data_IF_698217346867
#
_entry.id   IF_698217346867
#
_cell.length_a   1.000
_cell.length_b   1.000
_cell.length_c   1.000
_cell.angle_alpha   90.00
_cell.angle_beta   90.00
_cell.angle_gamma   90.00
#
_symmetry.space_group_name_H-M   'P 1'
#
loop_
_entity.id
_entity.type
_entity.pdbx_description
1 polymer ?
#
# COMPACT_ATOMS: atom_id res chain seq x y z
N UNK A 1 0.96 -8.08 11.93
CA UNK A 1 -0.05 -7.70 11.39
C UNK A 1 -0.58 -7.43 9.87
N UNK A 2 -0.99 -7.63 9.15
CA UNK A 2 -1.12 -6.72 8.24
C UNK A 2 -2.83 -6.14 7.82
N UNK A 3 -2.76 -4.86 7.26
CA UNK A 3 -3.98 -4.61 7.00
C UNK A 3 -4.22 -4.08 5.50
N UNK A 4 -5.26 -4.51 4.27
CA UNK A 4 -5.43 -3.67 3.09
C UNK A 4 -6.42 -3.01 3.22
N UNK A 5 -5.68 -1.79 2.75
CA UNK A 5 -6.84 -0.66 2.15
C UNK A 5 -7.08 -0.50 1.22
N UNK A 6 -8.75 -0.57 0.14
CA UNK A 6 -8.95 0.01 -1.10
C UNK A 6 -9.61 1.07 -1.09
N UNK A 7 -9.06 2.31 -1.72
CA UNK A 7 -9.60 2.94 -1.63
C UNK A 7 -10.12 3.49 -3.31
N UNK A 8 -11.40 3.94 -3.47
CA UNK A 8 -12.17 4.15 -4.66
C UNK A 8 -12.38 5.27 -4.76
N UNK A 9 -11.54 6.22 -4.88
CA UNK A 9 -12.15 7.78 -5.52
C UNK A 9 -12.01 7.61 -7.07
N UNK A 10 -13.35 8.31 -7.78
CA UNK A 10 -13.11 7.91 -8.92
C UNK A 10 -12.67 7.95 -9.84
N UNK A 11 -11.17 8.47 -9.85
CA UNK A 11 -10.64 8.34 -10.78
C UNK A 11 -9.50 7.93 -10.81
N UNK A 12 -8.74 7.63 -9.39
CA UNK A 12 -7.40 7.19 -9.00
C UNK A 12 -7.95 5.93 -8.03
N UNK A 13 -8.06 4.57 -8.20
CA UNK A 13 -8.25 3.44 -7.48
C UNK A 13 -7.06 3.44 -6.78
N UNK A 14 -6.26 3.20 -5.52
CA UNK A 14 -5.52 2.85 -5.50
C UNK A 14 -5.50 1.27 -3.97
N UNK A 15 -4.64 1.19 -4.01
CA UNK A 15 -4.31 -0.07 -2.92
C UNK A 15 -2.88 0.33 -1.72
N UNK A 16 -3.13 0.42 -0.47
CA UNK A 16 -2.99 0.75 0.57
C UNK A 16 -2.72 -0.78 1.42
N UNK A 17 -1.17 -1.27 1.10
CA UNK A 17 -1.02 -2.37 1.65
C UNK A 17 0.26 -1.70 2.80
N UNK A 18 -0.10 -2.17 4.21
CA UNK A 18 0.66 -2.55 5.40
C UNK A 18 0.56 -3.17 6.02
N UNK A 19 2.45 -3.78 6.24
CA UNK A 19 2.30 -4.98 6.97
C UNK A 19 3.33 -4.72 7.99
N UNK A 20 3.95 -5.61 8.95
CA UNK A 20 4.95 -5.61 9.87
C UNK A 20 5.59 -6.97 9.90
N UNK A 21 6.92 -7.09 9.20
CA UNK A 21 7.45 -7.97 9.20
C UNK A 21 9.19 -7.74 10.01
N UNK A 22 9.31 -9.01 10.39
CA UNK A 22 11.00 -8.34 11.12
C UNK A 22 10.98 -7.68 11.83
N UNK A 23 9.90 -7.27 12.61
CA UNK A 23 10.21 -5.75 13.30
C UNK A 23 10.04 -4.41 12.67
N UNK A 24 10.11 -4.84 11.05
CA UNK A 24 9.98 -4.12 10.68
C UNK A 24 8.63 -3.35 9.78
N UNK A 25 8.11 -1.85 9.71
CA UNK A 25 7.12 -1.71 9.42
C UNK A 25 6.88 -1.46 7.44
N UNK A 26 6.43 -1.81 6.77
CA UNK A 26 6.39 -1.56 5.43
C UNK A 26 4.87 -1.47 4.90
N UNK A 27 4.97 -0.51 4.01
CA UNK A 27 3.97 0.67 3.41
C UNK A 27 4.02 0.66 2.17
N UNK A 28 3.51 -0.21 1.04
CA UNK A 28 2.76 0.15 0.08
C UNK A 28 1.43 1.00 -0.73
N UNK A 29 2.20 1.72 -1.55
CA UNK A 29 0.52 2.51 -2.55
C UNK A 29 0.67 2.00 -3.65
N UNK A 30 -0.70 1.45 -3.69
CA UNK A 30 -0.39 0.62 -5.34
C UNK A 30 -1.00 1.26 -6.26
N UNK A 31 -1.10 1.69 -7.65
CA UNK A 31 -2.31 2.06 -8.17
C UNK A 31 -2.95 1.00 -8.73
N UNK A 32 -4.31 0.73 -8.42
CA UNK A 32 -5.13 -0.53 -8.15
C UNK A 32 -6.05 -0.74 -9.95
N UNK A 33 -5.03 0.43 -10.81
CA UNK A 33 -5.26 0.49 -12.37
C UNK A 33 -4.39 0.23 -13.12
N UNK A 34 -3.51 0.30 -12.71
CA UNK A 34 -2.04 -0.08 -13.63
C UNK A 34 -1.50 -1.35 -12.89
N UNK A 35 -1.70 -1.28 -11.37
CA UNK A 35 -0.52 -2.20 -10.98
C UNK A 35 0.68 -1.21 -10.43
N UNK A 36 1.35 -0.30 -10.82
CA UNK A 36 2.62 0.54 -10.56
C UNK A 36 2.19 1.10 -8.58
N UNK A 37 3.67 0.84 -8.63
CA UNK A 37 4.18 0.88 -7.40
C UNK A 37 4.39 2.51 -6.92
N UNK A 38 2.88 3.31 -6.52
CA UNK A 38 3.19 4.80 -6.32
C UNK A 38 3.91 5.31 -5.65
N UNK A 39 3.96 4.61 -4.34
CA UNK A 39 4.85 4.42 -3.10
C UNK A 39 4.76 3.39 -2.06
N UNK A 40 6.43 3.60 -1.51
CA UNK A 40 6.91 2.45 -0.89
C UNK A 40 7.96 2.97 0.10
N UNK A 41 7.39 2.79 1.46
CA UNK A 41 8.16 3.01 2.28
C UNK A 41 8.58 1.73 3.77
N UNK A 42 9.60 1.79 4.06
CA UNK A 42 9.49 1.19 5.33
C UNK A 42 10.05 1.37 6.36
N UNK A 43 10.01 1.39 7.18
CA UNK A 43 10.58 1.69 8.68
C UNK A 43 10.91 0.66 9.73
N UNK A 44 12.06 0.40 10.65
CA UNK A 44 12.52 -0.48 11.45
C UNK A 44 12.79 -0.18 12.64
#
# INVERSE_FOLDING_TARGET
>A
MMTIKKDMEDATSTYEIKFTANKTEYDYTINAKTGDIIEKSSDK
#
